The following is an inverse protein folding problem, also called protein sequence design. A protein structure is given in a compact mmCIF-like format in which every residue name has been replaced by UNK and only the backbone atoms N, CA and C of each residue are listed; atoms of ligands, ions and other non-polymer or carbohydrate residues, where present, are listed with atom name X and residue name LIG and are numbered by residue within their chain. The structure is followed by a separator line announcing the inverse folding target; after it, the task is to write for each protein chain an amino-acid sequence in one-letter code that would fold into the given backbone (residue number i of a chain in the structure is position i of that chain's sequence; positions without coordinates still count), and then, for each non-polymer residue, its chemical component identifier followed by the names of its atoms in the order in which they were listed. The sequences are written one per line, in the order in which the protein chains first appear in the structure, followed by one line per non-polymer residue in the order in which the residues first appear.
data_IF_829285692027
#
_entry.id   IF_829285692027
#
_cell.length_a   1.000
_cell.length_b   1.000
_cell.length_c   1.000
_cell.angle_alpha   90.00
_cell.angle_beta   90.00
_cell.angle_gamma   90.00
#
_symmetry.space_group_name_H-M   'P 1'
#
loop_
_entity.id
_entity.type
_entity.pdbx_description
1 polymer ?
#
# COMPACT_ATOMS: atom_id res chain seq x y z
N UNK A 1 -3.56 3.14 -13.73
CA UNK A 1 -2.96 3.00 -12.77
C UNK A 1 -1.09 1.94 -12.62
N UNK A 2 -1.66 1.16 -13.80
CA UNK A 2 -0.42 0.22 -14.08
C UNK A 2 1.00 0.48 -15.01
N UNK A 3 0.50 1.63 -15.81
CA UNK A 3 1.68 2.15 -16.22
C UNK A 3 2.26 2.93 -15.13
N UNK A 4 1.72 4.19 -14.15
CA UNK A 4 2.23 4.53 -13.44
C UNK A 4 2.82 3.68 -12.26
N UNK A 5 2.44 2.41 -11.81
CA UNK A 5 3.36 1.29 -10.98
C UNK A 5 4.52 0.60 -11.58
N UNK A 6 4.33 0.45 -13.04
CA UNK A 6 4.94 -0.36 -13.46
C UNK A 6 6.78 -0.36 -13.32
N UNK A 7 7.21 0.54 -13.71
CA UNK A 7 8.71 1.25 -13.63
C UNK A 7 9.45 0.96 -12.18
N UNK A 8 8.67 0.36 -10.91
CA UNK A 8 8.91 0.34 -9.41
C UNK A 8 10.66 -0.82 -9.83
N UNK A 9 11.19 -0.15 -8.33
CA UNK A 9 12.79 -0.82 -8.25
C UNK A 9 12.32 -2.10 -7.30
N UNK A 10 13.02 -3.23 -7.42
CA UNK A 10 12.92 -4.35 -6.92
C UNK A 10 14.17 -5.22 -6.81
N UNK A 11 14.69 -5.27 -5.95
CA UNK A 11 15.71 -6.17 -5.65
C UNK A 11 15.50 -6.74 -4.41
N UNK A 12 15.87 -8.19 -4.28
CA UNK A 12 14.86 -9.32 -3.55
C UNK A 12 15.52 -9.50 -1.86
N UNK A 13 16.66 -8.78 -1.48
CA UNK A 13 17.04 -8.22 -0.42
C UNK A 13 16.64 -6.92 0.50
N UNK A 14 16.32 -6.05 -0.12
CA UNK A 14 15.69 -4.70 -0.03
C UNK A 14 14.51 -4.06 -0.29
N UNK A 15 14.12 -4.92 -0.63
CA UNK A 15 11.89 -4.32 -0.72
C UNK A 15 11.41 -5.86 -0.06
N UNK A 16 10.68 -4.84 1.13
CA UNK A 16 10.32 -5.36 2.12
C UNK A 16 8.53 -5.96 1.63
N UNK A 17 8.09 -7.17 2.80
CA UNK A 17 6.56 -6.99 2.66
C UNK A 17 6.30 -5.96 2.57
N UNK A 18 6.22 -4.77 3.58
CA UNK A 18 5.25 -3.44 3.26
C UNK A 18 5.05 -3.22 1.79
N UNK A 19 6.23 -3.00 1.28
CA UNK A 19 6.29 -2.62 -0.19
C UNK A 19 5.88 -2.82 -1.13
N UNK A 20 5.74 -4.59 -1.26
CA UNK A 20 4.96 -5.53 -1.99
C UNK A 20 3.49 -4.96 -1.33
N UNK A 21 2.76 -5.39 -0.59
CA UNK A 21 1.94 -4.79 0.19
C UNK A 21 0.96 -3.32 -0.50
N UNK A 22 1.94 -2.41 -0.31
CA UNK A 22 1.90 -1.24 -0.90
C UNK A 22 1.58 -0.99 -2.83
N UNK A 23 2.53 -2.12 -3.16
CA UNK A 23 1.81 -2.14 -4.89
C UNK A 23 0.84 -2.61 -5.23
N UNK A 24 0.22 -3.82 -4.83
CA UNK A 24 -0.77 -4.63 -4.31
C UNK A 24 -2.09 -3.23 -4.22
N UNK A 25 -1.67 -3.12 -3.14
CA UNK A 25 -2.72 -1.80 -2.75
C UNK A 25 -3.18 -0.90 -3.86
N UNK A 26 -1.92 -0.21 -4.21
CA UNK A 26 -1.98 1.11 -5.32
C UNK A 26 -2.33 0.55 -7.00
N UNK A 27 -2.15 -0.82 -7.25
CA UNK A 27 -2.32 -1.67 -8.54
C UNK A 27 -3.73 -1.84 -9.09
N UNK A 28 -3.99 -2.56 -7.60
CA UNK A 28 -5.34 -3.35 -7.04
C UNK A 28 -5.10 -4.76 -7.85
N UNK A 29 -5.79 -5.96 -6.92
CA UNK A 29 -5.11 -7.37 -7.36
C UNK A 29 -5.92 -7.82 -8.39
N UNK A 30 -6.90 -7.30 -9.11
CA UNK A 30 -7.09 -7.94 -10.47
C UNK A 30 -6.18 -7.36 -11.14
N UNK A 31 -5.63 -6.04 -11.53
CA UNK A 31 -4.16 -5.88 -12.31
C UNK A 31 -2.83 -6.89 -12.35
N UNK A 32 -2.66 -7.04 -11.21
CA UNK A 32 -1.42 -7.69 -10.65
C UNK A 32 -0.95 -8.91 -11.66
N UNK A 33 -2.01 -9.31 -12.73
CA UNK A 33 -1.51 -10.42 -13.46
C UNK A 33 -1.06 -9.25 -14.84
N UNK A 34 -1.57 -8.51 -15.04
CA UNK A 34 -1.26 -7.48 -16.14
C UNK A 34 -0.04 -6.54 -15.80
N UNK A 35 0.59 -6.41 -14.83
CA UNK A 35 1.34 -5.76 -14.02
C UNK A 35 2.71 -6.72 -14.68
N UNK A 36 2.55 -7.98 -14.28
CA UNK A 36 3.61 -8.79 -14.41
C UNK A 36 3.57 -8.51 -15.97
N UNK A 37 2.83 -8.91 -16.92
CA UNK A 37 2.96 -9.31 -18.19
C UNK A 37 3.49 -8.09 -18.59
N UNK A 38 3.14 -6.56 -18.24
CA UNK A 38 4.03 -5.99 -18.66
C UNK A 38 4.75 -5.64 -18.68
N UNK A 39 5.66 -5.93 -17.32
CA UNK A 39 7.18 -6.01 -16.49
C UNK A 39 7.84 -7.12 -17.90
N UNK A 40 7.08 -8.50 -17.62
CA UNK A 40 7.66 -9.42 -19.48
C UNK A 40 7.97 -8.64 -20.70
N UNK A 41 7.01 -7.97 -21.68
CA UNK A 41 6.87 -7.11 -22.45
C UNK A 41 8.10 -6.89 -22.77
N UNK A 42 8.16 -5.44 -21.47
CA UNK A 42 9.32 -4.43 -21.88
C UNK A 42 10.29 -5.24 -21.83
N UNK A 43 10.64 -6.13 -21.19
CA UNK A 43 12.04 -6.85 -21.09
C UNK A 43 12.42 -7.52 -22.60
N UNK A 44 11.65 -8.02 -23.09
CA UNK A 44 11.34 -8.70 -24.11
C UNK A 44 11.47 -7.87 -25.39
N UNK A 45 10.91 -6.64 -25.55
CA UNK A 45 10.97 -5.39 -26.11
C UNK A 45 12.26 -5.07 -25.87
N UNK A 46 13.37 -5.25 -25.31
CA UNK A 46 14.38 -4.70 -24.70
C UNK A 46 15.61 -5.57 -25.03
N UNK A 47 15.37 -6.90 -25.79
CA UNK A 47 16.10 -8.03 -26.52
C UNK A 47 16.51 -8.72 -25.14
N UNK A 48 15.86 -8.59 -24.00
CA UNK A 48 16.89 -9.88 -22.52
C UNK A 48 15.63 -11.34 -22.96
N UNK A 49 17.15 -12.17 -23.10
CA UNK A 49 16.67 -12.99 -23.45
C UNK A 49 15.28 -14.38 -22.83
N UNK A 50 16.13 -13.49 -21.46
CA UNK A 50 14.89 -14.16 -20.26
C UNK A 50 13.87 -13.46 -19.87
N UNK A 51 12.80 -13.75 -20.03
CA UNK A 51 11.27 -13.23 -20.33
C UNK A 51 11.21 -12.93 -18.60
N UNK A 52 11.91 -14.30 -17.97
CA UNK A 52 11.30 -14.13 -16.49
C UNK A 52 12.47 -14.41 -15.66
N UNK A 53 12.93 -13.47 -15.14
CA UNK A 53 14.46 -13.69 -14.30
C UNK A 53 14.22 -14.25 -12.92
N UNK A 54 14.81 -14.34 -12.09
CA UNK A 54 14.51 -14.79 -10.70
C UNK A 54 13.81 -13.53 -9.92
N UNK A 55 14.40 -12.25 -10.01
CA UNK A 55 14.08 -11.35 -9.47
C UNK A 55 12.37 -11.26 -9.64
N UNK A 56 11.68 -11.23 -10.85
CA UNK A 56 10.81 -11.32 -11.16
C UNK A 56 9.44 -12.36 -10.74
N UNK A 57 9.94 -13.69 -10.80
CA UNK A 57 9.71 -14.38 -9.82
C UNK A 57 9.58 -14.52 -7.97
N UNK A 58 10.76 -14.26 -8.07
CA UNK A 58 10.40 -14.06 -6.15
C UNK A 58 9.16 -12.33 -6.10
N UNK A 59 8.97 -11.62 -6.75
CA UNK A 59 8.39 -10.79 -6.64
C UNK A 59 6.69 -11.62 -6.67
N UNK A 60 6.41 -12.15 -7.59
CA UNK A 60 5.24 -12.96 -7.60
C UNK A 60 4.90 -14.12 -6.38
N UNK A 61 6.12 -14.34 -6.11
CA UNK A 61 6.24 -15.27 -4.78
C UNK A 61 5.72 -14.84 -3.88
N UNK A 62 6.07 -13.09 -3.59
CA UNK A 62 6.15 -12.32 -2.50
C UNK A 62 4.93 -11.47 -2.61
N UNK A 63 3.74 -11.17 -3.72
CA UNK A 63 2.76 -10.98 -3.96
C UNK A 63 1.67 -11.95 -3.20
N UNK A 64 1.85 -13.84 -3.84
CA UNK A 64 1.03 -14.58 -3.29
C UNK A 64 1.42 -14.70 -1.83
N UNK A 65 2.33 -14.25 -0.92
CA UNK A 65 2.60 -14.42 0.16
C UNK A 65 1.66 -13.40 0.96
N UNK A 66 1.92 -12.31 0.80
CA UNK A 66 0.99 -10.94 1.34
C UNK A 66 0.17 -10.61 0.97
N UNK A 67 -0.93 -11.03 0.00
CA UNK A 67 -2.37 -11.25 -0.32
C UNK A 67 -3.14 -11.70 0.58
N UNK A 68 -2.45 -12.82 1.85
CA UNK A 68 -3.98 -12.82 2.73
C UNK A 68 -3.30 -11.85 4.04
N UNK A 69 -2.66 -10.96 3.80
CA UNK A 69 -2.28 -9.58 4.89
C UNK A 69 -3.93 -8.69 4.76
N UNK A 70 -4.21 -7.73 5.45
CA UNK A 70 -5.06 -6.89 5.04
C UNK A 70 -4.64 -5.96 4.44
N UNK A 71 -5.84 -6.13 3.18
CA UNK A 71 -5.06 -5.24 1.52
C UNK A 71 -6.22 -4.39 0.91
N UNK A 72 -7.28 -3.89 1.98
CA UNK A 72 -8.69 -3.92 1.90
C UNK A 72 -9.17 -3.28 2.51
N UNK A 73 -10.06 -2.08 2.88
CA UNK A 73 -11.07 -1.59 4.32
C UNK A 73 -12.06 -2.72 4.54
N UNK A 74 -12.52 -3.63 3.63
CA UNK A 74 -13.18 -4.75 4.39
C UNK A 74 -12.46 -6.08 4.94
N UNK A 75 -10.92 -5.37 4.65
CA UNK A 75 -10.02 -6.77 5.48
C UNK A 75 -9.81 -6.89 7.08
N UNK A 76 -10.27 -5.33 7.20
CA UNK A 76 -10.06 -4.32 8.71
C UNK A 76 -10.50 -5.30 9.92
N UNK A 77 -10.62 -5.55 11.05
CA UNK A 77 -11.01 -5.63 12.27
C UNK A 77 -12.11 -5.27 12.89
N UNK A 78 -12.33 -4.03 11.68
CA UNK A 78 -13.28 -2.75 12.52
C UNK A 78 -13.93 -2.17 10.85
N UNK A 79 -15.27 -2.05 10.50
CA UNK A 79 -16.04 -1.52 9.67
C UNK A 79 -16.73 -0.24 9.40
N UNK A 80 -17.59 0.20 9.21
CA UNK A 80 -18.33 1.48 8.64
C UNK A 80 -19.27 1.43 9.90
N UNK A 81 -20.28 0.50 10.53
CA UNK A 81 -21.23 0.34 11.45
C UNK A 81 -20.43 0.60 12.65
N UNK A 82 -19.28 -0.38 12.76
CA UNK A 82 -18.14 0.02 13.93
C UNK A 82 -17.99 0.93 14.55
N UNK A 83 -17.21 1.90 13.35
CA UNK A 83 -17.16 3.01 13.65
C UNK A 83 -18.07 4.08 14.06
N UNK A 84 -19.71 3.96 13.34
CA UNK A 84 -20.49 4.87 13.79
C UNK A 84 -20.93 4.56 15.48
N UNK A 85 -21.18 3.58 15.59
CA UNK A 85 -21.30 2.99 17.13
C UNK A 85 -20.12 3.62 17.97
N UNK A 86 -19.00 3.15 18.01
CA UNK A 86 -17.79 4.03 18.60
C UNK A 86 -17.72 5.01 18.96
N UNK A 87 -18.12 6.01 17.42
CA UNK A 87 -17.87 7.37 17.85
C UNK A 87 -18.73 8.26 17.48
N UNK A 88 -20.02 7.21 17.38
CA UNK A 88 -21.17 7.93 17.60
C UNK A 88 -21.25 9.26 17.00
N UNK A 89 -21.05 8.86 15.35
CA UNK A 89 -21.36 9.93 14.35
C UNK A 89 -22.36 9.48 13.58
N UNK A 90 -22.81 10.49 12.68
CA UNK A 90 -23.96 9.79 11.32
C UNK A 90 -23.23 9.72 10.44
N UNK A 91 -23.74 8.39 9.52
CA UNK A 91 -22.95 7.87 8.20
C UNK A 91 -22.45 9.24 7.53
N UNK A 92 -21.11 9.55 7.39
CA UNK A 92 -20.34 10.52 6.59
C UNK A 92 -19.24 10.02 5.57
N UNK A 93 -19.18 10.78 4.56
CA UNK A 93 -17.61 10.71 4.00
C UNK A 93 -16.42 10.89 5.10
N UNK A 94 -16.28 11.23 6.24
CA UNK A 94 -15.62 10.97 6.82
C UNK A 94 -14.90 9.63 7.85
N UNK A 95 -15.93 8.76 7.61
CA UNK A 95 -16.19 7.42 8.18
C UNK A 95 -15.09 6.43 7.09
N UNK A 96 -15.31 6.52 5.79
CA UNK A 96 -14.33 6.28 4.89
C UNK A 96 -13.36 6.94 5.00
N UNK A 97 -13.33 7.82 5.14
CA UNK A 97 -11.63 8.30 5.00
C UNK A 97 -10.93 8.37 6.15
N UNK A 98 -11.13 7.96 7.23
CA UNK A 98 -11.23 7.04 8.75
C UNK A 98 -10.67 5.67 8.32
N UNK A 99 -10.99 4.57 7.70
CA UNK A 99 -10.95 3.33 7.38
C UNK A 99 -9.93 3.67 6.28
N UNK A 100 -9.67 4.39 5.16
CA UNK A 100 -8.11 4.40 4.82
C UNK A 100 -7.54 4.96 5.75
N UNK A 101 -7.10 5.78 6.29
CA UNK A 101 -5.97 6.10 6.99
C UNK A 101 -5.51 4.69 7.84
N UNK A 102 -6.65 4.06 8.40
CA UNK A 102 -6.33 3.10 8.97
C UNK A 102 -5.58 2.13 8.19
N UNK A 103 -6.59 1.85 6.86
CA UNK A 103 -6.04 0.76 6.11
C UNK A 103 -4.36 1.30 5.70
N UNK A 104 -4.08 2.00 5.35
CA UNK A 104 -2.72 2.81 5.20
C UNK A 104 -1.73 2.46 5.94
N UNK A 105 -2.20 2.56 7.38
CA UNK A 105 -1.14 1.93 8.75
C UNK A 105 -1.03 0.53 8.50
N UNK A 106 -1.94 -0.38 8.44
CA UNK A 106 -2.06 -1.92 8.19
C UNK A 106 -1.37 -2.29 6.95
N UNK A 107 -1.40 -1.87 6.16
CA UNK A 107 -0.81 -2.06 4.67
C UNK A 107 0.91 -1.96 5.64
N UNK A 108 1.28 -0.96 5.58
CA UNK A 108 2.71 -1.05 6.66
C UNK A 108 3.16 -2.33 7.95
N UNK A 109 1.92 -2.65 8.51
CA UNK A 109 2.41 -3.37 9.41
C UNK A 109 1.29 -4.19 9.69
N UNK A 110 0.32 -5.18 9.34
CA UNK A 110 -0.74 -6.10 9.34
C UNK A 110 -0.85 -6.27 10.71
N UNK A 111 0.20 -6.51 11.14
CA UNK A 111 -0.11 -6.83 13.13
C UNK A 111 -0.70 -5.51 13.80
N UNK A 112 -1.30 -4.80 13.30
CA UNK A 112 -1.70 -3.50 14.11
C UNK A 112 -3.53 -3.86 13.68
N UNK A 113 -3.48 -5.10 12.67
CA UNK A 113 -4.94 -5.21 12.48
C UNK A 113 -6.05 -6.00 13.58
N UNK A 114 -5.67 -5.49 15.12
CA UNK A 114 -6.92 -5.50 15.90
C UNK A 114 -7.80 -4.87 15.88
N UNK A 115 -9.05 -5.12 17.03
CA UNK A 115 -10.04 -4.42 17.43
C UNK A 115 -9.20 -2.99 18.10
N UNK A 116 -8.77 -3.10 19.41
CA UNK A 116 -7.98 -2.70 20.25
C UNK A 116 -7.50 -1.09 19.74
N UNK A 117 -6.53 -2.05 18.93
CA UNK A 117 -5.12 -0.59 18.29
C UNK A 117 -6.58 0.13 17.41
N UNK A 118 -7.22 -0.48 16.03
CA UNK A 118 -8.35 0.04 15.55
C UNK A 118 -9.26 1.06 16.32
N UNK A 119 -9.98 0.66 17.40
CA UNK A 119 -10.75 1.68 17.85
C UNK A 119 -10.32 3.02 17.96
N UNK A 120 -8.85 2.38 19.26
CA UNK A 120 -8.06 3.64 19.63
C UNK A 120 -7.97 5.04 18.60
N UNK A 121 -7.26 3.97 17.84
CA UNK A 121 -6.67 4.85 16.57
C UNK A 121 -8.05 5.86 16.02
N UNK A 122 -9.02 5.24 15.95
CA UNK A 122 -10.26 5.78 15.48
C UNK A 122 -10.85 6.93 15.98
N UNK A 123 -10.25 6.97 17.40
CA UNK A 123 -11.02 7.85 18.38
C UNK A 123 -10.17 9.07 18.02
N UNK A 124 -8.44 8.81 18.09
CA UNK A 124 -7.96 9.75 17.81
C UNK A 124 -7.77 10.76 16.02
N UNK A 125 -8.29 9.69 15.40
CA UNK A 125 -8.51 10.27 13.68
C UNK A 125 -9.68 11.22 13.51
N UNK A 126 -10.55 10.77 14.43
CA UNK A 126 -12.15 11.53 14.66
C UNK A 126 -11.92 13.03 15.34
N UNK A 127 -11.15 13.62 15.79
CA UNK A 127 -10.62 15.12 15.67
C UNK A 127 -10.10 15.88 14.53
N UNK A 128 -9.95 15.26 13.29
CA UNK A 128 -9.25 15.48 12.38
C UNK A 128 -10.45 15.92 11.43
N UNK A 129 -10.39 16.90 10.58
CA UNK A 129 -10.93 17.86 9.33
C UNK A 129 -11.01 16.32 8.19
N UNK A 130 -12.19 16.59 7.42
CA UNK A 130 -12.12 15.14 6.27
C UNK A 130 -10.62 15.47 5.62
N UNK A 131 -10.50 16.69 4.88
CA UNK A 131 -9.68 17.23 4.44
C UNK A 131 -7.63 16.47 5.29
N UNK A 132 -7.56 16.87 6.05
CA UNK A 132 -6.76 16.50 6.44
C UNK A 132 -6.62 14.34 6.68
N UNK A 133 -7.80 13.94 6.81
CA UNK A 133 -8.10 12.39 6.59
C UNK A 133 -7.68 12.13 5.62
N UNK A 134 -8.27 12.69 4.03
CA UNK A 134 -8.04 12.79 2.66
C UNK A 134 -6.35 12.53 2.13
N UNK A 135 -5.65 13.58 3.29
CA UNK A 135 -4.19 14.01 2.85
C UNK A 135 -3.26 12.79 3.44
N UNK A 136 -3.56 12.73 4.70
CA UNK A 136 -2.88 11.70 5.42
C UNK A 136 -3.23 9.94 4.93
N UNK A 137 -5.02 9.96 3.93
CA UNK A 137 -4.28 8.48 3.48
C UNK A 137 -3.58 8.68 1.90
N UNK A 138 -3.72 9.86 1.80
CA UNK A 138 -2.83 9.63 0.12
C UNK A 138 -1.06 10.28 0.81
N UNK A 139 -0.90 10.93 1.66
CA UNK A 139 0.62 10.99 2.36
C UNK A 139 1.77 10.03 2.41
N UNK A 140 1.23 8.96 2.61
CA UNK A 140 1.90 7.89 3.34
C UNK A 140 2.53 7.38 1.61
N UNK A 141 1.61 7.78 0.23
CA UNK A 141 2.15 7.24 -0.48
C UNK A 141 3.59 8.25 -1.05
N UNK A 142 3.45 9.17 -0.67
CA UNK A 142 4.35 10.60 -1.45
C UNK A 142 5.14 10.53 0.06
N UNK A 143 5.27 10.71 1.15
CA UNK A 143 6.00 10.88 2.22
C UNK A 143 7.06 9.83 2.25
N UNK A 144 6.76 8.27 1.91
CA UNK A 144 7.88 7.22 1.42
C UNK A 144 8.45 7.61 0.40
N UNK A 145 7.26 7.76 -0.89
CA UNK A 145 8.50 8.25 -2.12
C UNK A 145 9.80 9.59 -1.82
N UNK A 146 9.07 9.96 -0.97
CA UNK A 146 10.03 11.17 -1.04
C UNK A 146 11.10 10.60 -0.02
N UNK A 147 11.22 10.37 0.94
CA UNK A 147 11.89 9.44 1.77
C UNK A 147 12.93 8.32 1.01
N UNK A 148 12.29 7.65 0.38
CA UNK A 148 13.26 6.65 -0.18
C UNK A 148 14.10 7.42 -1.24
N UNK A 149 13.42 8.53 -1.89
CA UNK A 149 14.10 9.58 -3.13
C UNK A 149 15.31 10.17 -2.11
N UNK A 150 15.07 10.88 -0.81
CA UNK A 150 15.92 11.34 -0.04
C UNK A 150 16.91 10.54 0.32
N UNK A 151 17.05 8.98 0.72
CA UNK A 151 17.89 8.04 1.08
C UNK A 151 18.91 7.42 -0.26
N UNK A 152 18.26 7.61 -1.39
CA UNK A 152 18.89 7.45 -2.77
C UNK A 152 19.58 8.43 -2.37
N UNK A 153 19.27 10.21 -2.51
CA UNK A 153 20.02 11.14 -2.72
C UNK A 153 21.01 11.05 -2.29
N UNK A 154 21.17 10.66 -0.57
CA UNK A 154 22.21 10.51 0.06
C UNK A 154 23.12 9.28 0.13
N UNK A 155 23.01 8.30 -0.53
CA UNK A 155 23.89 7.31 -1.21
C UNK A 155 24.42 7.86 -2.26
N UNK A 156 24.13 8.64 -3.35
CA UNK A 156 24.49 8.95 -4.03
C UNK A 156 24.94 10.24 -4.15
N UNK A 157 25.27 10.90 -2.78
CA UNK A 157 25.70 11.97 -2.77
C UNK A 157 25.23 13.50 -4.23
N UNK A 158 24.18 13.32 -4.28
CA UNK A 158 23.21 13.91 -4.85
C UNK A 158 22.27 15.23 -4.01
N UNK A 159 21.97 16.34 -4.66
CA UNK A 159 21.29 17.35 -3.67
C UNK A 159 19.98 17.19 -3.76
#
# INVERSE_FOLDING_TARGET
ELIRNHMFYYNVDEVTASSVRRLIYNVGEDNLKDLIDLRVADRLGSGVPKAKPYKLRHLEYMMKKVRKDPLSVKMLKINGDDLIKLLNIKPSPKIGAILDVLLSKIIEDPKLNNKKYLEKKSKELNNLELEELRYKAKEKIEEKKMEDDKELKKKFWVK
#
